data_IF_339715756668
#
_entry.id   IF_339715756668
#
_cell.length_a   1.000
_cell.length_b   1.000
_cell.length_c   1.000
_cell.angle_alpha   90.00
_cell.angle_beta   90.00
_cell.angle_gamma   90.00
#
_symmetry.space_group_name_H-M   'P 1'
#
loop_
_entity.id
_entity.type
_entity.pdbx_description
1 polymer ?
#
# COMPACT_ATOMS: atom_id res chain seq x y z
N UNK A 1 -42.90 9.65 -69.38
CA UNK A 1 -42.68 8.98 -68.57
C UNK A 1 -43.60 9.95 -67.14
N UNK A 2 -44.89 9.18 -66.56
CA UNK A 2 -45.99 9.27 -65.50
C UNK A 2 -45.05 10.04 -64.33
N UNK A 3 -45.42 10.80 -63.42
CA UNK A 3 -46.88 10.59 -62.95
C UNK A 3 -46.89 11.44 -61.47
N UNK A 4 -48.21 12.52 -61.62
CA UNK A 4 -49.00 12.98 -60.50
C UNK A 4 -48.02 13.74 -59.79
N UNK A 5 -48.04 14.71 -59.23
CA UNK A 5 -48.17 15.10 -57.35
C UNK A 5 -49.59 14.17 -56.75
N UNK A 6 -49.43 14.20 -55.45
CA UNK A 6 -50.38 15.58 -54.73
C UNK A 6 -50.08 16.05 -53.74
N UNK A 7 -50.57 17.22 -53.17
CA UNK A 7 -50.42 17.84 -51.78
C UNK A 7 -51.21 17.43 -50.75
N UNK A 8 -50.89 17.19 -49.50
CA UNK A 8 -52.05 17.35 -48.91
C UNK A 8 -51.79 17.96 -47.35
N UNK A 9 -52.80 18.64 -46.77
CA UNK A 9 -52.57 19.64 -45.47
C UNK A 9 -52.80 19.24 -44.55
N UNK A 10 -52.64 19.96 -43.42
CA UNK A 10 -52.16 19.40 -41.90
C UNK A 10 -53.53 18.78 -41.35
N UNK A 11 -53.51 18.16 -40.41
CA UNK A 11 -54.78 17.86 -39.18
C UNK A 11 -54.27 17.69 -38.00
N UNK A 12 -54.54 18.71 -37.03
CA UNK A 12 -54.44 18.64 -35.28
C UNK A 12 -55.24 17.34 -35.08
N UNK A 13 -54.55 16.72 -34.23
CA UNK A 13 -55.30 15.93 -33.10
C UNK A 13 -54.99 15.76 -31.46
N UNK A 14 -55.24 16.31 -30.82
CA UNK A 14 -56.14 15.82 -29.65
C UNK A 14 -55.11 14.81 -29.39
N UNK A 15 -54.35 15.08 -28.11
CA UNK A 15 -53.87 13.54 -27.11
C UNK A 15 -54.30 14.47 -25.65
N UNK A 16 -55.33 13.65 -24.99
CA UNK A 16 -55.38 14.01 -23.55
C UNK A 16 -54.45 13.78 -22.89
N UNK A 17 -54.31 14.80 -22.24
CA UNK A 17 -53.10 14.59 -21.03
C UNK A 17 -53.72 14.09 -19.37
N UNK A 18 -53.59 12.82 -19.39
CA UNK A 18 -54.32 13.12 -17.38
C UNK A 18 -53.38 14.18 -16.83
N UNK A 19 -54.27 14.49 -16.03
CA UNK A 19 -53.34 15.15 -14.84
C UNK A 19 -52.53 14.84 -13.76
N UNK A 20 -51.41 15.25 -13.29
CA UNK A 20 -50.79 14.99 -12.01
C UNK A 20 -51.81 15.03 -11.23
N UNK A 21 -50.89 14.03 -10.17
CA UNK A 21 -51.72 13.62 -8.84
C UNK A 21 -51.60 15.36 -8.10
N UNK A 22 -52.29 15.52 -7.32
CA UNK A 22 -52.52 16.63 -6.07
C UNK A 22 -50.99 16.05 -5.20
N UNK A 23 -50.62 17.38 -4.86
CA UNK A 23 -49.14 17.41 -4.13
C UNK A 23 -50.46 17.25 -2.77
N UNK A 24 -49.84 16.22 -1.73
CA UNK A 24 -50.76 17.05 -0.32
C UNK A 24 -49.73 17.78 0.37
N UNK A 25 -49.87 18.56 1.09
CA UNK A 25 -49.27 19.31 1.81
C UNK A 25 -48.64 18.71 3.28
N UNK A 26 -47.29 19.19 3.00
CA UNK A 26 -46.57 18.22 3.98
C UNK A 26 -46.81 19.08 5.07
N UNK A 27 -47.38 18.19 6.17
CA UNK A 27 -47.09 18.45 7.68
C UNK A 27 -45.72 19.05 8.23
N UNK A 28 -45.59 20.11 9.03
CA UNK A 28 -44.66 21.58 9.28
C UNK A 28 -44.09 19.68 10.07
N UNK A 29 -42.67 19.99 9.91
CA UNK A 29 -41.81 19.17 11.14
C UNK A 29 -41.27 20.06 12.22
N UNK A 30 -41.54 19.27 13.20
CA UNK A 30 -41.22 20.12 14.48
C UNK A 30 -39.05 20.15 14.18
N UNK A 31 -38.54 21.51 14.89
CA UNK A 31 -37.54 21.74 14.70
C UNK A 31 -36.52 20.76 15.75
N UNK A 32 -36.08 20.14 15.03
CA UNK A 32 -35.30 19.03 16.05
C UNK A 32 -34.12 20.00 16.46
N UNK A 33 -33.71 19.81 18.07
CA UNK A 33 -32.65 20.43 18.67
C UNK A 33 -31.31 20.13 18.09
N UNK A 34 -30.05 20.79 17.89
CA UNK A 34 -29.18 20.90 17.57
C UNK A 34 -28.42 19.80 18.86
N UNK A 35 -27.43 18.42 18.50
CA UNK A 35 -27.26 18.03 19.10
C UNK A 35 -25.97 17.99 19.49
N UNK A 36 -25.28 18.75 20.48
CA UNK A 36 -23.80 18.56 21.06
C UNK A 36 -22.64 17.85 20.59
N UNK A 37 -21.44 18.87 20.10
CA UNK A 37 -20.42 17.64 19.64
C UNK A 37 -19.64 17.21 21.11
N UNK A 38 -19.71 15.79 21.23
CA UNK A 38 -18.99 14.97 21.86
C UNK A 38 -17.60 14.93 22.05
N UNK A 39 -17.01 15.83 22.80
CA UNK A 39 -15.40 15.76 22.96
C UNK A 39 -14.76 14.13 22.89
N UNK A 40 -13.68 14.11 21.99
CA UNK A 40 -13.04 12.93 21.74
C UNK A 40 -12.10 12.67 23.35
N UNK A 41 -12.82 11.19 24.21
CA UNK A 41 -11.82 10.80 24.72
C UNK A 41 -10.60 10.77 24.52
N UNK A 42 -9.51 11.22 25.06
CA UNK A 42 -8.26 10.79 25.47
C UNK A 42 -7.79 9.77 25.78
N UNK A 43 -6.91 8.42 25.16
CA UNK A 43 -6.60 7.11 25.46
C UNK A 43 -5.23 7.52 26.56
N UNK A 44 -5.82 6.58 27.90
CA UNK A 44 -5.14 6.34 28.84
C UNK A 44 -4.06 6.15 28.72
N UNK A 45 -2.63 6.55 29.31
CA UNK A 45 -0.95 5.82 29.20
C UNK A 45 -1.02 4.68 30.69
N UNK A 46 -0.46 4.00 29.95
CA UNK A 46 -0.17 2.39 30.26
C UNK A 46 0.99 2.89 31.64
N UNK A 47 0.63 2.30 32.77
CA UNK A 47 1.42 2.60 34.30
C UNK A 47 2.44 1.34 33.73
N UNK A 48 3.76 2.15 34.30
CA UNK A 48 5.43 2.11 34.61
C UNK A 48 4.83 0.75 35.69
N UNK A 49 5.82 -0.77 35.30
CA UNK A 49 5.93 -1.43 37.02
C UNK A 49 7.43 -1.15 37.38
N UNK A 50 7.58 -1.01 38.39
CA UNK A 50 8.83 -0.90 39.18
C UNK A 50 9.94 -1.96 39.00
N UNK A 51 11.04 -0.46 39.45
CA UNK A 51 12.89 -1.61 39.30
C UNK A 51 13.29 -2.50 40.54
N UNK A 52 13.65 -3.59 39.36
CA UNK A 52 14.61 -4.53 40.04
C UNK A 52 15.79 -4.86 39.00
N UNK A 53 17.26 -5.31 39.47
CA UNK A 53 18.73 -4.79 39.06
C UNK A 53 18.69 -6.09 38.21
N UNK A 54 19.61 -5.93 36.81
CA UNK A 54 20.39 -6.94 35.95
C UNK A 54 21.29 -6.12 34.67
N UNK A 55 22.50 -7.03 34.43
CA UNK A 55 23.37 -6.06 34.05
C UNK A 55 23.37 -5.43 32.58
N UNK A 56 23.84 -4.53 32.28
CA UNK A 56 24.15 -3.11 30.87
C UNK A 56 23.94 -3.41 30.17
N UNK A 57 23.49 -4.42 29.61
CA UNK A 57 24.11 -5.16 27.99
C UNK A 57 22.74 -4.98 26.97
N UNK A 58 21.37 -4.95 27.53
CA UNK A 58 20.46 -5.10 26.67
C UNK A 58 19.10 -3.80 26.16
N UNK A 59 19.94 -2.76 26.34
CA UNK A 59 19.21 -1.51 25.54
C UNK A 59 18.93 -1.15 24.53
N UNK A 60 20.04 -1.97 23.59
CA UNK A 60 20.70 -1.13 22.23
C UNK A 60 19.85 -1.78 21.33
N UNK A 61 18.63 -2.20 21.63
CA UNK A 61 17.51 -2.52 20.74
C UNK A 61 16.19 -2.53 20.60
N UNK A 62 15.62 -1.35 20.91
CA UNK A 62 14.33 -0.99 20.89
C UNK A 62 14.24 -1.15 19.14
N UNK A 63 12.83 -1.91 18.86
CA UNK A 63 12.68 -1.64 17.33
C UNK A 63 12.06 -0.26 17.28
N UNK A 64 12.44 0.47 16.06
CA UNK A 64 11.72 1.61 15.65
C UNK A 64 10.05 1.25 15.70
N UNK A 65 9.45 1.96 16.72
CA UNK A 65 8.15 2.17 16.44
C UNK A 65 7.60 1.32 14.81
N UNK A 66 6.07 1.02 14.85
CA UNK A 66 5.40 0.76 13.66
C UNK A 66 5.16 1.89 12.90
N UNK A 67 5.12 3.60 13.70
CA UNK A 67 4.67 4.76 12.77
C UNK A 67 6.03 4.86 12.30
N UNK A 68 7.31 5.02 12.90
CA UNK A 68 8.58 5.50 12.74
C UNK A 68 8.77 4.67 11.07
N UNK A 69 9.05 3.16 11.20
CA UNK A 69 9.51 2.50 10.25
C UNK A 69 8.33 2.80 8.83
N UNK A 70 6.70 3.21 9.35
CA UNK A 70 5.97 3.72 8.01
C UNK A 70 6.87 5.00 7.13
N UNK A 71 7.25 5.69 8.22
CA UNK A 71 7.52 6.96 7.12
C UNK A 71 8.98 6.77 6.95
N UNK A 72 9.67 6.05 7.10
CA UNK A 72 11.17 5.42 6.53
C UNK A 72 10.30 4.71 4.98
N UNK A 73 9.28 3.40 5.46
CA UNK A 73 9.35 2.80 3.50
C UNK A 73 8.38 3.94 3.27
N UNK A 74 7.62 5.22 3.04
CA UNK A 74 7.36 6.16 2.75
C UNK A 74 8.79 7.29 2.00
N UNK A 75 9.40 7.42 2.60
CA UNK A 75 10.35 7.70 2.08
C UNK A 75 11.54 7.51 0.64
N UNK A 76 11.42 5.54 1.53
CA UNK A 76 12.11 4.94 0.41
C UNK A 76 11.26 4.76 -0.81
N UNK A 77 9.55 4.37 -0.77
CA UNK A 77 8.62 4.46 -1.90
C UNK A 77 9.01 5.55 -2.48
N UNK A 78 9.34 6.82 -2.13
CA UNK A 78 8.72 8.10 -3.30
C UNK A 78 10.57 8.38 -3.63
N UNK A 79 11.37 8.03 -3.24
CA UNK A 79 12.77 7.90 -3.76
C UNK A 79 12.93 6.76 -4.71
N UNK A 80 12.14 5.79 -4.89
CA UNK A 80 11.93 4.97 -5.60
C UNK A 80 11.27 5.13 -6.72
N UNK A 81 10.29 5.71 -6.61
CA UNK A 81 9.46 6.50 -8.20
C UNK A 81 9.80 7.30 -8.66
N UNK A 82 10.67 8.21 -8.24
CA UNK A 82 11.44 9.06 -8.97
C UNK A 82 12.62 8.61 -9.86
N UNK A 83 13.17 7.40 -9.61
CA UNK A 83 13.38 6.62 -9.77
C UNK A 83 12.91 5.54 -11.36
N UNK A 84 11.88 6.12 -11.60
CA UNK A 84 10.77 5.22 -12.53
C UNK A 84 10.40 3.90 -11.91
N UNK A 85 10.03 3.42 -10.62
CA UNK A 85 9.56 2.34 -10.43
C UNK A 85 8.40 2.48 -9.67
N UNK A 86 7.70 1.75 -9.93
CA UNK A 86 6.01 1.46 -9.84
C UNK A 86 5.59 1.11 -8.84
N UNK A 87 4.78 1.67 -7.68
CA UNK A 87 4.40 0.71 -6.67
C UNK A 87 3.50 -0.50 -6.86
N UNK A 88 3.53 -1.70 -6.68
CA UNK A 88 2.81 -2.68 -7.06
C UNK A 88 2.13 -2.94 -5.86
N UNK A 89 2.69 -2.99 -4.51
CA UNK A 89 2.69 -3.47 -2.96
C UNK A 89 3.26 -2.92 -1.78
N UNK A 90 2.66 -2.67 -1.14
CA UNK A 90 3.34 -2.45 0.32
C UNK A 90 3.27 -3.27 1.40
N UNK A 91 4.20 -3.48 2.68
CA UNK A 91 4.05 -4.14 3.37
C UNK A 91 3.06 -5.33 3.74
N UNK A 92 3.58 -5.96 2.75
CA UNK A 92 2.94 -7.90 2.25
C UNK A 92 3.18 -8.97 3.36
N UNK A 93 2.50 -9.64 4.12
CA UNK A 93 2.81 -10.50 4.96
C UNK A 93 2.27 -11.60 4.61
N UNK A 94 3.56 -13.07 4.36
CA UNK A 94 3.07 -14.64 4.28
C UNK A 94 3.41 -15.13 5.68
N UNK A 95 3.33 -16.37 5.86
CA UNK A 95 3.19 -17.37 6.95
C UNK A 95 5.36 -17.10 7.28
N UNK A 96 5.82 -17.35 6.27
CA UNK A 96 7.07 -17.21 6.55
C UNK A 96 7.91 -16.27 6.11
N UNK A 97 7.56 -14.86 6.04
CA UNK A 97 8.45 -13.84 5.26
C UNK A 97 7.58 -12.70 5.15
N UNK A 98 8.03 -11.70 5.30
CA UNK A 98 7.26 -9.75 4.99
C UNK A 98 8.07 -9.28 3.79
N UNK A 99 7.73 -8.55 3.14
CA UNK A 99 7.83 -7.93 1.98
C UNK A 99 7.82 -6.03 1.99
N UNK A 100 8.57 -5.32 2.61
CA UNK A 100 8.14 -3.73 2.81
C UNK A 100 7.57 -2.79 1.47
N UNK A 101 8.50 -3.24 0.42
CA UNK A 101 7.55 -2.81 -0.60
C UNK A 101 8.00 -4.03 -2.12
N UNK A 102 7.04 -4.06 -2.90
CA UNK A 102 7.00 -4.72 -3.87
C UNK A 102 6.99 -3.49 -5.12
N UNK A 103 8.07 -3.07 -5.94
CA UNK A 103 8.14 -1.91 -6.93
C UNK A 103 7.99 -2.61 -8.46
N UNK A 104 7.78 -1.95 -9.75
CA UNK A 104 8.37 -2.79 -10.84
C UNK A 104 8.73 -2.14 -11.92
N UNK A 105 9.50 -2.14 -12.39
CA UNK A 105 10.81 -1.19 -13.16
C UNK A 105 9.66 -0.96 -14.94
N UNK A 106 10.28 -0.14 -15.88
CA UNK A 106 9.49 0.12 -16.99
C UNK A 106 9.25 -0.95 -17.80
N UNK A 107 10.32 -1.54 -17.93
CA UNK A 107 10.64 -2.73 -18.80
C UNK A 107 9.68 -4.18 -17.96
N UNK A 108 9.18 -4.12 -16.97
CA UNK A 108 8.15 -5.20 -15.97
C UNK A 108 8.86 -6.09 -15.29
N UNK A 109 10.20 -5.79 -14.58
CA UNK A 109 11.17 -6.45 -13.59
C UNK A 109 10.34 -6.28 -12.33
N UNK A 110 9.86 -7.52 -11.51
CA UNK A 110 9.32 -7.24 -10.17
C UNK A 110 10.59 -6.78 -9.52
N UNK A 111 10.85 -5.96 -8.47
CA UNK A 111 11.59 -5.70 -7.30
C UNK A 111 10.96 -5.75 -6.31
N UNK A 112 11.25 -6.72 -5.24
CA UNK A 112 11.25 -6.86 -4.03
C UNK A 112 12.20 -6.26 -3.27
N UNK A 113 11.79 -5.13 -2.32
CA UNK A 113 12.56 -4.40 -1.69
C UNK A 113 12.12 -4.59 0.04
N UNK A 114 13.65 -4.50 0.81
CA UNK A 114 13.31 -4.43 2.05
C UNK A 114 13.78 -3.19 2.31
N UNK A 115 13.47 -2.11 3.87
CA UNK A 115 13.82 -1.22 3.98
C UNK A 115 13.96 -1.02 5.55
N UNK A 116 15.60 -0.39 5.18
CA UNK A 116 16.00 -0.23 6.49
C UNK A 116 16.35 0.96 7.13
N UNK A 117 16.08 0.84 8.44
CA UNK A 117 16.35 2.79 9.18
C UNK A 117 17.60 2.45 10.36
N UNK A 118 18.45 2.28 10.18
CA UNK A 118 19.47 2.53 11.60
C UNK A 118 19.40 3.63 12.29
N UNK A 119 19.26 3.30 13.55
CA UNK A 119 19.61 4.39 14.85
C UNK A 119 20.40 4.57 15.41
N UNK A 120 21.66 3.86 14.96
CA UNK A 120 23.33 3.76 15.23
C UNK A 120 23.99 3.48 14.06
N UNK A 121 24.79 4.05 13.35
CA UNK A 121 26.25 3.26 12.33
C UNK A 121 26.61 2.15 12.92
N UNK A 122 26.05 1.21 13.08
CA UNK A 122 27.01 -0.23 13.62
C UNK A 122 27.91 -0.55 11.91
N UNK A 123 29.28 -0.76 12.04
CA UNK A 123 30.73 -1.02 11.17
C UNK A 123 29.59 -2.09 10.28
N UNK A 124 29.35 -2.36 8.73
CA UNK A 124 29.30 -2.99 8.47
C UNK A 124 28.56 -2.91 7.31
N UNK A 125 27.65 -1.80 6.68
CA UNK A 125 26.41 -1.29 5.67
C UNK A 125 25.38 -1.72 5.42
N UNK A 126 24.41 -1.52 4.19
CA UNK A 126 23.41 -1.86 3.84
C UNK A 126 23.13 -3.64 4.16
N UNK A 127 24.29 -4.03 3.28
CA UNK A 127 24.09 -5.55 2.65
C UNK A 127 24.76 -6.43 4.24
N UNK A 128 25.39 -5.91 5.19
CA UNK A 128 25.54 -6.65 6.25
C UNK A 128 24.47 -6.52 7.23
N UNK A 129 23.78 -5.41 6.93
CA UNK A 129 22.24 -5.54 7.83
C UNK A 129 21.28 -6.70 7.59
N UNK A 130 21.53 -7.25 6.36
CA UNK A 130 20.46 -8.30 5.71
C UNK A 130 21.20 -9.58 6.11
N UNK A 131 21.08 -10.34 6.93
CA UNK A 131 21.53 -11.33 7.46
C UNK A 131 20.82 -12.47 6.56
N UNK A 132 21.77 -13.77 6.53
CA UNK A 132 21.01 -14.72 5.62
C UNK A 132 19.71 -15.30 6.09
N UNK A 133 19.30 -15.04 7.14
CA UNK A 133 17.66 -15.32 7.68
C UNK A 133 17.08 -14.21 7.38
N UNK A 134 17.30 -13.21 6.70
CA UNK A 134 16.81 -12.47 6.56
C UNK A 134 16.11 -12.28 4.90
N UNK A 135 17.34 -12.94 4.41
CA UNK A 135 17.61 -13.00 2.75
C UNK A 135 15.66 -14.29 2.63
N UNK A 136 15.82 -15.45 3.57
CA UNK A 136 15.41 -16.35 3.17
C UNK A 136 13.85 -16.08 3.87
N UNK A 137 13.79 -15.18 4.34
CA UNK A 137 12.74 -15.22 5.01
C UNK A 137 11.56 -13.70 3.35
N UNK A 138 12.57 -12.99 2.83
CA UNK A 138 12.21 -12.56 1.54
C UNK A 138 11.93 -13.28 0.65
N UNK A 139 12.94 -13.80 0.26
CA UNK A 139 12.60 -15.33 -0.61
C UNK A 139 11.38 -16.19 -0.83
N UNK A 140 11.15 -16.57 0.47
CA UNK A 140 10.10 -17.20 0.60
C UNK A 140 8.58 -16.11 0.91
N UNK A 141 9.07 -14.94 1.04
CA UNK A 141 7.70 -13.98 0.77
C UNK A 141 7.21 -13.70 -0.38
N UNK A 142 8.84 -12.99 -1.59
CA UNK A 142 8.60 -13.26 -3.35
C UNK A 142 8.22 -14.50 -3.53
N UNK A 143 7.87 -15.64 -3.26
CA UNK A 143 7.73 -16.84 -4.08
C UNK A 143 6.09 -17.15 -3.59
N UNK A 144 5.86 -16.43 -2.51
CA UNK A 144 4.09 -16.94 -1.93
C UNK A 144 3.75 -15.59 -2.87
N UNK A 145 4.05 -14.06 -2.89
CA UNK A 145 3.62 -13.17 -3.51
C UNK A 145 3.37 -13.64 -5.29
N UNK A 146 4.32 -14.58 -5.67
CA UNK A 146 4.66 -14.28 -7.08
C UNK A 146 3.58 -15.79 -7.51
N UNK A 147 3.63 -16.99 -6.75
CA UNK A 147 2.70 -17.97 -6.33
C UNK A 147 0.95 -17.28 -6.63
N UNK A 148 0.44 -16.38 -5.43
CA UNK A 148 -1.08 -15.79 -5.62
C UNK A 148 -1.05 -15.06 -6.28
N UNK A 149 -0.68 -14.03 -7.20
CA UNK A 149 -0.45 -13.21 -8.33
C UNK A 149 -1.12 -14.30 -9.62
N UNK A 150 0.02 -15.26 -9.88
CA UNK A 150 -0.38 -16.51 -10.65
C UNK A 150 -1.69 -17.02 -10.70
N UNK A 151 -2.17 -17.53 -9.49
CA UNK A 151 -3.37 -18.11 -9.17
C UNK A 151 -4.33 -17.32 -9.40
N UNK A 152 -4.12 -16.06 -9.07
CA UNK A 152 -5.57 -14.99 -9.35
C UNK A 152 -5.56 -14.06 -10.76
N UNK A 153 -4.81 -14.93 -11.68
CA UNK A 153 -4.27 -14.66 -13.19
C UNK A 153 -3.95 -13.42 -13.60
N UNK A 154 -3.58 -12.35 -12.37
CA UNK A 154 -2.65 -10.95 -12.12
C UNK A 154 -1.52 -11.18 -13.02
N UNK A 155 -0.55 -11.68 -12.92
CA UNK A 155 0.42 -12.50 -13.70
C UNK A 155 0.51 -13.73 -14.90
N UNK A 156 0.68 -13.93 -16.01
CA UNK A 156 0.32 -14.59 -17.08
C UNK A 156 1.83 -15.75 -16.93
N UNK A 157 3.28 -14.96 -16.71
CA UNK A 157 3.59 -15.93 -16.33
C UNK A 157 4.94 -15.23 -14.80
N UNK A 158 6.37 -16.11 -14.22
CA UNK A 158 7.18 -15.09 -13.61
C UNK A 158 8.15 -14.66 -14.22
N UNK A 159 7.31 -13.50 -13.96
CA UNK A 159 8.51 -11.69 -14.64
C UNK A 159 10.38 -12.19 -13.57
N UNK A 160 10.66 -11.33 -14.28
CA UNK A 160 12.06 -11.19 -13.78
C UNK A 160 12.45 -10.62 -12.84
N UNK A 161 13.28 -11.08 -11.44
CA UNK A 161 13.07 -11.01 -10.28
C UNK A 161 14.15 -10.26 -9.47
N UNK A 162 14.70 -9.47 -8.92
CA UNK A 162 15.53 -9.31 -7.97
C UNK A 162 14.94 -8.67 -6.65
N UNK A 163 16.07 -8.41 -5.62
CA UNK A 163 15.77 -8.02 -4.71
C UNK A 163 17.12 -6.65 -3.98
N UNK A 164 16.36 -5.67 -3.99
CA UNK A 164 17.08 -4.27 -3.65
C UNK A 164 16.83 -3.95 -1.93
N UNK A 165 17.67 -2.97 -1.33
CA UNK A 165 18.08 -3.01 0.17
C UNK A 165 17.63 -1.25 -0.35
N UNK A 166 16.97 0.07 0.58
CA UNK A 166 16.92 0.91 0.58
C UNK A 166 17.19 0.89 2.19
N UNK A 167 18.75 1.91 2.98
CA UNK A 167 18.86 1.75 3.94
C UNK A 167 18.67 3.46 4.43
N UNK A 168 18.61 3.65 5.84
CA UNK A 168 18.60 5.12 6.14
C UNK A 168 19.71 4.83 7.02
N UNK A 169 20.81 5.83 7.20
CA UNK A 169 21.61 5.54 8.17
C UNK A 169 22.38 6.92 7.93
N UNK A 170 22.39 7.72 9.40
CA UNK A 170 23.14 9.09 9.45
C UNK A 170 22.44 9.97 8.37
N UNK A 171 21.02 9.75 8.25
CA UNK A 171 19.97 10.96 7.75
C UNK A 171 20.12 10.88 6.05
N UNK A 172 21.33 9.84 5.70
CA UNK A 172 21.37 9.26 4.11
C UNK A 172 20.50 8.38 3.57
N UNK A 173 19.52 8.52 3.01
CA UNK A 173 19.26 7.00 2.16
C UNK A 173 20.30 6.62 0.96
N UNK A 174 20.72 5.25 1.21
CA UNK A 174 21.18 4.56 0.21
C UNK A 174 20.02 3.52 -0.65
N UNK A 175 20.41 3.45 -2.09
CA UNK A 175 19.63 2.07 -2.56
C UNK A 175 20.30 1.16 -2.83
N UNK A 176 20.56 -0.61 -2.16
CA UNK A 176 21.57 -1.38 -3.15
C UNK A 176 20.59 -1.53 -3.84
N UNK A 177 20.90 -1.53 -5.38
CA UNK A 177 20.18 -2.54 -6.28
C UNK A 177 20.66 -3.84 -6.69
N UNK A 178 19.80 -4.87 -6.58
CA UNK A 178 20.21 -6.38 -6.72
C UNK A 178 21.37 -7.02 -5.43
N UNK A 179 21.02 -5.97 -4.31
CA UNK A 179 21.65 -6.79 -2.82
C UNK A 179 21.71 -8.20 -2.50
N UNK A 180 21.08 -8.95 -3.27
CA UNK A 180 21.28 -10.49 -3.19
C UNK A 180 20.08 -10.98 -4.23
N UNK A 181 20.59 -12.52 -4.15
CA UNK A 181 19.56 -13.46 -5.50
C UNK A 181 19.88 -14.54 -4.78
N UNK A 182 19.14 -15.55 -5.08
CA UNK A 182 18.80 -16.91 -4.37
C UNK A 182 20.19 -17.37 -5.53
N UNK A 183 21.23 -17.99 -4.50
CA UNK A 183 22.07 -18.87 -4.53
C UNK A 183 21.51 -19.79 -5.19
N UNK A 184 22.34 -19.73 -6.32
CA UNK A 184 21.99 -21.23 -7.19
C UNK A 184 22.84 -22.76 -6.17
N UNK A 185 23.86 -22.15 -5.69
CA UNK A 185 24.35 -23.27 -5.15
C UNK A 185 23.88 -24.03 -3.38
N UNK A 186 22.81 -23.80 -3.55
CA UNK A 186 22.10 -23.80 -2.17
C UNK A 186 20.64 -24.87 -1.81
N UNK A 187 20.95 -25.48 -3.08
CA UNK A 187 19.48 -26.73 -3.58
C UNK A 187 19.93 -28.20 -3.19
#
# INVERSE_FOLDING_TARGET
>A
MSNKAPVIVPRRGIATGTAPPAMQPMQPMQPTQPTQPTQPTQPTQPTQPTRAGGPLNNFLRRPVSNRVGRVFESHALRHLSRHGLVLVARNIRYRRGEIDLVMRTTDGMLVFVEVRARNRPDYGGALASVDVRKQYRLMAAARAFLATRLAGGRLRAVPPCRFDIVAFDGGRLTWVVDAFSEDPRLR
#
